data_IF_006799317026
#
_entry.id   IF_006799317026
#
_cell.length_a   1.000
_cell.length_b   1.000
_cell.length_c   1.000
_cell.angle_alpha   90.00
_cell.angle_beta   90.00
_cell.angle_gamma   90.00
#
_symmetry.space_group_name_H-M   'P 1'
#
loop_
_entity.id
_entity.type
_entity.pdbx_description
1 polymer ?
#
# COMPACT_ATOMS: atom_id res chain seq x y z
N UNK A 1 4.21 10.61 12.54
CA UNK A 1 3.11 9.91 11.46
C UNK A 1 1.99 10.19 10.84
N UNK A 2 1.20 9.92 11.87
CA UNK A 2 -0.14 11.35 11.01
C UNK A 2 -0.08 12.85 10.58
N UNK A 3 0.96 13.56 11.52
CA UNK A 3 1.16 15.09 10.63
C UNK A 3 2.12 14.71 9.74
N UNK A 4 2.56 14.30 9.26
CA UNK A 4 3.69 13.68 7.93
C UNK A 4 2.77 13.54 7.05
N UNK A 5 1.62 12.23 7.25
CA UNK A 5 0.74 11.93 6.52
C UNK A 5 -0.15 13.13 6.00
N UNK A 6 -0.41 13.98 6.85
CA UNK A 6 -1.36 15.24 6.38
C UNK A 6 -0.76 15.74 5.62
N UNK A 7 0.46 16.70 5.79
CA UNK A 7 1.15 17.51 5.24
C UNK A 7 1.43 17.15 3.72
N UNK A 8 1.77 15.47 3.72
CA UNK A 8 2.26 15.54 2.33
C UNK A 8 1.01 14.99 1.61
N UNK A 9 -0.22 14.60 1.94
CA UNK A 9 -1.21 14.70 1.35
C UNK A 9 -2.26 16.07 1.05
N UNK A 10 -1.44 17.23 1.71
CA UNK A 10 -1.84 18.64 1.68
C UNK A 10 -1.69 18.82 0.28
N UNK A 11 -0.54 18.18 -0.59
CA UNK A 11 0.30 18.28 -1.61
C UNK A 11 -0.50 17.29 -2.62
N UNK A 12 -0.38 16.21 -2.86
CA UNK A 12 -0.85 15.34 -3.33
C UNK A 12 -0.90 13.79 -2.64
N UNK A 13 -2.16 13.38 -3.19
CA UNK A 13 -2.20 11.61 -2.18
C UNK A 13 -1.60 10.32 -2.99
N UNK A 14 -1.36 10.68 -4.02
CA UNK A 14 -0.06 9.81 -4.17
C UNK A 14 1.10 9.59 -3.76
N UNK A 15 1.45 10.44 -3.16
CA UNK A 15 2.89 10.53 -2.08
C UNK A 15 2.56 10.41 -0.65
N UNK A 16 1.58 10.53 -0.31
CA UNK A 16 1.14 9.89 0.90
C UNK A 16 0.69 8.51 0.70
N UNK A 17 -0.07 7.69 -0.41
CA UNK A 17 0.07 6.32 -0.65
C UNK A 17 1.02 5.83 -1.03
N UNK A 18 2.30 6.09 -1.41
CA UNK A 18 4.00 6.12 -1.60
C UNK A 18 4.40 5.44 0.29
N UNK A 19 4.50 6.59 0.44
CA UNK A 19 4.70 6.45 2.38
C UNK A 19 4.27 5.40 2.82
N UNK A 20 2.74 5.70 2.77
CA UNK A 20 1.84 4.96 3.80
C UNK A 20 2.28 3.24 3.44
N UNK A 21 2.27 3.06 2.43
CA UNK A 21 2.92 0.90 1.48
C UNK A 21 3.92 1.20 2.19
N UNK A 22 5.43 1.59 1.96
CA UNK A 22 6.81 1.70 2.14
C UNK A 22 7.04 1.76 3.97
N UNK A 23 5.96 2.27 4.76
CA UNK A 23 5.88 2.42 5.89
C UNK A 23 4.93 1.10 7.12
N UNK A 24 4.20 1.75 6.48
CA UNK A 24 2.85 0.54 7.25
C UNK A 24 2.91 -0.89 6.59
N UNK A 25 2.74 -0.97 5.37
CA UNK A 25 2.32 -2.52 5.22
C UNK A 25 3.77 -3.26 4.06
N UNK A 26 4.87 -2.33 4.18
CA UNK A 26 6.39 -2.88 4.23
C UNK A 26 7.43 -3.55 5.44
N UNK A 27 7.59 -1.76 5.37
CA UNK A 27 8.70 -1.72 7.29
C UNK A 27 8.43 -2.46 8.47
N UNK A 28 6.80 -1.90 8.65
CA UNK A 28 6.42 -3.03 10.00
C UNK A 28 5.67 -3.89 9.88
N UNK A 29 5.29 -4.74 9.05
CA UNK A 29 5.55 -6.32 9.24
C UNK A 29 6.80 -6.75 9.02
N UNK A 30 7.69 -6.34 8.25
CA UNK A 30 9.19 -6.96 8.47
C UNK A 30 9.60 -6.71 9.80
N UNK A 31 9.63 -5.46 10.83
CA UNK A 31 9.65 -5.47 12.09
C UNK A 31 8.96 -6.25 12.87
N UNK A 32 7.42 -6.92 12.86
CA UNK A 32 6.71 -6.92 13.73
C UNK A 32 7.00 -8.53 13.55
N UNK A 33 6.95 -8.98 11.89
CA UNK A 33 6.59 -10.53 11.67
C UNK A 33 7.83 -11.04 11.26
N UNK A 34 8.95 -10.28 10.64
CA UNK A 34 10.32 -11.41 10.26
C UNK A 34 10.93 -11.27 11.24
N UNK A 35 12.22 -12.37 10.85
CA UNK A 35 13.38 -12.89 11.65
C UNK A 35 14.38 -11.97 11.53
N UNK A 36 15.56 -12.19 13.03
CA UNK A 36 16.25 -11.30 13.19
C UNK A 36 17.42 -10.90 11.78
N UNK A 37 17.43 -11.64 10.94
CA UNK A 37 18.24 -11.85 9.64
C UNK A 37 17.26 -11.25 8.51
N UNK A 38 15.88 -11.17 8.71
CA UNK A 38 15.39 -10.33 7.71
C UNK A 38 15.00 -8.78 7.47
N UNK A 39 14.90 -8.27 9.22
CA UNK A 39 15.10 -7.10 9.74
C UNK A 39 16.62 -6.38 9.52
N UNK A 40 17.68 -7.02 9.69
CA UNK A 40 18.37 -6.73 9.73
C UNK A 40 18.86 -6.16 8.60
N UNK A 41 18.96 -7.18 7.31
CA UNK A 41 18.84 -7.27 5.84
C UNK A 41 18.44 -6.53 4.74
N UNK A 42 17.02 -6.12 4.99
CA UNK A 42 15.72 -5.20 4.07
C UNK A 42 15.68 -4.34 5.01
N UNK A 43 15.22 -3.92 6.34
CA UNK A 43 14.80 -2.52 6.99
C UNK A 43 16.09 -1.46 6.93
N UNK A 44 17.15 -1.67 6.81
CA UNK A 44 18.02 -0.15 6.94
C UNK A 44 17.61 0.47 4.99
N UNK A 45 17.92 -0.58 4.55
CA UNK A 45 17.52 0.38 2.47
C UNK A 45 16.14 0.47 2.36
N UNK A 46 15.09 -0.09 3.27
CA UNK A 46 13.89 -0.21 3.33
C UNK A 46 13.67 1.63 3.77
N UNK A 47 14.15 1.99 5.07
CA UNK A 47 14.04 3.24 5.73
C UNK A 47 14.88 4.02 4.83
N UNK A 48 15.55 4.08 3.97
CA UNK A 48 16.65 4.53 3.71
C UNK A 48 15.95 5.43 1.80
N UNK A 49 14.62 4.38 1.44
CA UNK A 49 14.51 4.58 0.50
C UNK A 49 15.33 3.92 -0.76
N UNK A 50 16.10 3.47 0.15
CA UNK A 50 17.14 2.54 -1.09
C UNK A 50 16.24 1.85 -1.89
N UNK A 51 15.49 0.53 -1.49
CA UNK A 51 15.55 -0.31 -2.01
C UNK A 51 13.11 -0.10 -1.66
N UNK A 52 12.39 -0.44 -2.51
CA UNK A 52 11.03 0.02 -2.67
C UNK A 52 10.46 -1.83 -2.36
N UNK A 53 9.21 -1.69 -1.55
CA UNK A 53 8.52 -2.81 -1.37
C UNK A 53 7.23 -2.13 -1.80
N UNK A 54 6.12 -3.49 -2.03
CA UNK A 54 4.87 -3.30 -2.01
C UNK A 54 4.25 -4.68 -1.44
N UNK A 55 3.07 -4.46 -0.75
CA UNK A 55 2.28 -5.46 -0.25
C UNK A 55 0.94 -5.91 -0.83
N UNK A 56 0.84 -7.17 -1.60
CA UNK A 56 0.46 -7.78 -2.13
C UNK A 56 -1.09 -8.93 -1.76
N UNK A 57 -1.94 -8.31 -1.03
CA UNK A 57 -2.88 -8.62 -0.59
C UNK A 57 -3.98 -8.91 -1.36
N UNK A 58 -4.77 -8.21 -1.97
CA UNK A 58 -6.03 -7.77 -2.86
C UNK A 58 -5.75 -8.11 -4.15
N UNK A 59 -6.47 -9.43 -4.98
CA UNK A 59 -7.11 -10.12 -6.00
C UNK A 59 -8.22 -9.32 -6.81
N UNK A 60 -8.44 -9.41 -7.80
CA UNK A 60 -9.50 -9.03 -8.64
C UNK A 60 -11.18 -9.47 -8.05
N UNK A 61 -10.74 -11.01 -7.26
CA UNK A 61 -12.33 -10.94 -7.08
C UNK A 61 -12.07 -10.83 -5.41
N UNK A 62 -11.04 -10.78 -4.66
CA UNK A 62 -11.19 -10.53 -3.24
C UNK A 62 -10.16 -9.63 -2.74
N UNK A 63 -11.17 -8.42 -2.99
CA UNK A 63 -11.33 -7.24 -2.29
C UNK A 63 -11.38 -6.99 -1.26
N UNK A 64 -12.75 -6.52 -0.69
CA UNK A 64 -13.60 -6.38 0.28
C UNK A 64 -13.04 -7.14 1.36
N UNK A 65 -13.26 -8.63 0.48
CA UNK A 65 -12.70 -9.80 1.61
C UNK A 65 -12.01 -10.30 1.05
N UNK A 66 -11.17 -10.22 1.78
CA UNK A 66 -9.83 -10.71 1.60
C UNK A 66 -9.43 -12.39 1.77
N UNK A 67 -10.34 -12.93 2.57
CA UNK A 67 -10.34 -14.23 2.50
C UNK A 67 -10.79 -14.74 1.73
N UNK A 68 -11.58 -14.40 0.77
CA UNK A 68 -11.89 -15.25 -0.55
C UNK A 68 -10.61 -15.08 -1.37
N UNK A 69 -9.53 -14.62 -1.07
CA UNK A 69 -8.02 -14.97 -2.14
C UNK A 69 -7.97 -16.58 -3.03
N UNK A 70 -7.17 -16.58 -3.89
CA UNK A 70 -7.00 -17.79 -4.23
C UNK A 70 -5.65 -18.26 -4.77
N UNK A 71 -4.48 -16.94 -4.34
CA UNK A 71 -3.27 -17.17 -3.85
C UNK A 71 -3.15 -18.10 -3.15
N UNK A 72 -2.02 -19.18 -3.35
CA UNK A 72 -1.55 -20.27 -2.81
C UNK A 72 -0.51 -20.81 -2.66
N UNK A 73 0.05 -21.19 -1.67
CA UNK A 73 1.63 -21.67 -1.32
C UNK A 73 1.21 -23.38 -0.80
N UNK A 74 2.39 -24.21 -1.95
CA UNK A 74 2.48 -25.17 -1.48
C UNK A 74 4.01 -25.40 -0.16
N UNK A 75 3.81 -25.76 0.90
CA UNK A 75 5.43 -26.50 1.55
C UNK A 75 6.01 -27.49 0.72
N UNK A 76 7.05 -27.20 0.40
CA UNK A 76 7.94 -28.59 0.17
C UNK A 76 8.89 -28.69 1.18
N UNK A 77 9.59 -29.79 1.09
CA UNK A 77 11.13 -29.92 2.47
C UNK A 77 12.16 -29.13 2.43
N UNK A 78 12.41 -28.10 1.55
CA UNK A 78 13.46 -27.18 1.32
C UNK A 78 12.87 -25.59 1.02
N UNK A 79 11.73 -25.41 0.74
CA UNK A 79 11.24 -24.55 -0.24
C UNK A 79 9.69 -24.53 -0.36
N UNK A 80 9.07 -23.16 -0.86
CA UNK A 80 7.87 -22.78 -1.13
C UNK A 80 7.61 -22.75 -2.33
N UNK A 81 6.35 -22.94 -2.89
CA UNK A 81 6.34 -23.14 -4.12
C UNK A 81 4.29 -22.00 -3.87
N UNK A 82 4.74 -20.78 -5.04
CA UNK A 82 3.34 -20.23 -4.60
C UNK A 82 2.93 -19.93 -5.95
N UNK A 83 1.59 -19.77 -6.06
CA UNK A 83 1.21 -19.46 -7.08
C UNK A 83 0.04 -18.71 -7.11
N UNK A 84 -0.73 -17.95 -8.19
CA UNK A 84 -1.41 -16.43 -7.65
C UNK A 84 -1.63 -15.50 -8.86
N UNK A 85 -2.13 -14.93 -8.05
CA UNK A 85 -2.17 -13.24 -8.73
C UNK A 85 -2.74 -12.14 -7.62
N UNK A 86 -2.06 -11.13 -7.50
CA UNK A 86 -2.42 -9.77 -6.80
C UNK A 86 -2.68 -8.92 -7.55
N UNK A 87 -3.67 -8.14 -7.31
CA UNK A 87 -4.31 -6.84 -7.73
C UNK A 87 -4.42 -5.58 -7.56
N UNK A 88 -4.32 -3.92 -8.33
CA UNK A 88 -4.22 -3.42 -7.39
C UNK A 88 -3.11 -3.24 -6.40
N UNK A 89 -2.19 -3.52 -6.96
CA UNK A 89 -0.78 -3.18 -5.39
C UNK A 89 -0.12 -1.93 -5.96
N UNK A 90 -0.03 -1.13 -5.22
CA UNK A 90 0.62 0.00 -5.02
C UNK A 90 2.09 -0.57 -4.73
N UNK A 91 2.71 0.23 -6.05
CA UNK A 91 4.62 0.08 -6.17
C UNK A 91 4.86 -1.04 -7.23
N UNK A 92 3.90 -2.03 -6.71
CA UNK A 92 4.37 -3.50 -7.89
C UNK A 92 5.19 -2.93 -8.99
N UNK A 93 5.02 -1.97 -9.55
CA UNK A 93 5.70 -2.13 -10.66
C UNK A 93 7.26 -1.52 -10.44
N UNK A 94 7.34 -0.80 -9.62
CA UNK A 94 8.92 -0.57 -9.17
C UNK A 94 9.53 -1.00 -7.91
N UNK A 95 8.63 -2.55 -7.30
CA UNK A 95 9.23 -2.57 -6.02
C UNK A 95 10.44 -3.90 -6.42
N UNK A 96 11.03 -3.39 -5.08
CA UNK A 96 12.95 -4.55 -5.54
C UNK A 96 12.16 -5.58 -4.33
N UNK A 97 11.00 -5.79 -3.57
CA UNK A 97 10.91 -7.29 -2.59
C UNK A 97 9.39 -6.91 -2.53
N UNK A 98 8.47 -7.73 -2.62
CA UNK A 98 6.94 -8.12 -2.29
C UNK A 98 6.69 -8.57 -1.46
N UNK A 99 5.95 -8.14 -0.46
CA UNK A 99 5.52 -9.01 0.63
C UNK A 99 4.12 -9.82 0.08
N UNK A 100 4.00 -10.86 -0.13
CA UNK A 100 2.60 -11.86 -0.41
C UNK A 100 2.11 -12.08 0.63
N UNK A 101 0.66 -12.46 0.78
CA UNK A 101 0.20 -12.93 1.48
C UNK A 101 -0.74 -13.97 0.43
N UNK A 102 -0.63 -15.36 1.41
CA UNK A 102 -0.71 -16.81 0.40
C UNK A 102 -1.64 -17.96 1.50
N UNK A 103 -2.52 -18.52 0.77
CA UNK A 103 -3.19 -19.77 1.56
C UNK A 103 -2.37 -20.71 1.39
N UNK A 104 -2.60 -21.80 2.13
CA UNK A 104 -2.11 -23.40 2.32
C UNK A 104 -2.97 -24.25 2.13
N UNK A 105 -3.41 -25.13 1.49
CA UNK A 105 -4.07 -25.85 1.31
C UNK A 105 -5.37 -26.15 3.09
N UNK A 106 -4.88 -25.69 3.81
CA UNK A 106 -5.92 -26.06 5.19
C UNK A 106 -6.65 -24.63 5.07
N UNK A 107 -6.17 -23.37 4.19
CA UNK A 107 -6.44 -21.82 4.59
C UNK A 107 -5.82 -21.54 5.56
N UNK A 108 -4.45 -21.86 5.64
CA UNK A 108 -3.65 -21.15 7.06
C UNK A 108 -2.87 -19.77 6.13
N UNK A 109 -3.41 -18.69 6.59
CA UNK A 109 -2.63 -17.79 5.64
C UNK A 109 -1.21 -17.19 6.45
N UNK A 110 -0.13 -16.80 5.19
CA UNK A 110 1.25 -16.64 6.00
C UNK A 110 1.59 -15.50 4.49
N UNK A 111 2.60 -14.87 5.03
CA UNK A 111 3.49 -13.48 4.55
C UNK A 111 4.94 -14.42 4.13
N UNK A 112 5.18 -13.81 3.07
CA UNK A 112 6.00 -14.37 1.89
C UNK A 112 6.79 -12.98 1.64
N UNK A 113 7.97 -12.60 1.92
CA UNK A 113 9.01 -11.44 1.05
C UNK A 113 9.84 -12.02 -0.05
N UNK A 114 9.11 -11.72 -1.22
CA UNK A 114 9.85 -12.28 -2.79
C UNK A 114 10.81 -11.00 -2.92
N UNK A 115 11.80 -11.69 -3.45
CA UNK A 115 12.72 -10.46 -4.21
C UNK A 115 12.47 -10.22 -5.43
N UNK A 116 12.46 -9.39 -6.07
CA UNK A 116 12.27 -8.52 -7.85
C UNK A 116 12.67 -9.75 -8.64
N UNK A 117 13.64 -10.52 -8.53
CA UNK A 117 14.57 -11.44 -9.42
C UNK A 117 13.72 -12.99 -9.44
N UNK A 118 12.91 -12.98 -8.76
CA UNK A 118 12.43 -14.09 -8.46
C UNK A 118 11.57 -15.18 -9.74
N UNK A 119 12.46 -15.96 -10.10
CA UNK A 119 11.92 -16.36 -11.79
C UNK A 119 10.16 -17.17 -10.91
N UNK A 120 9.73 -16.64 -12.31
CA UNK A 120 8.30 -16.62 -11.97
C UNK A 120 7.37 -15.62 -11.15
N UNK A 121 8.13 -14.58 -11.43
CA UNK A 121 7.63 -12.96 -10.97
C UNK A 121 7.61 -12.27 -11.70
N UNK A 122 6.24 -11.45 -12.37
CA UNK A 122 6.11 -10.78 -13.19
C UNK A 122 5.29 -9.64 -12.47
N UNK A 123 5.44 -8.04 -13.00
CA UNK A 123 4.20 -7.28 -13.07
C UNK A 123 3.87 -6.47 -14.03
N UNK A 124 2.97 -6.08 -14.29
CA UNK A 124 2.11 -5.20 -15.10
C UNK A 124 1.87 -3.86 -14.71
N UNK A 125 1.82 -2.61 -14.99
CA UNK A 125 1.37 -1.64 -14.91
C UNK A 125 -0.25 -0.86 -14.92
N UNK A 126 -0.88 -0.87 -14.20
CA UNK A 126 -2.54 -0.59 -14.17
C UNK A 126 -2.35 1.03 -14.85
N UNK A 127 -2.63 1.68 -15.72
CA UNK A 127 -2.62 2.19 -16.97
C UNK A 127 -3.99 3.47 -16.44
N UNK A 128 -4.27 4.58 -16.86
CA UNK A 128 -5.35 5.74 -16.92
C UNK A 128 -6.29 5.25 -15.80
N UNK A 129 -5.52 5.36 -14.46
CA UNK A 129 -6.07 6.05 -13.51
C UNK A 129 -6.73 6.59 -13.31
N UNK A 130 -8.60 7.34 -12.46
CA UNK A 130 -8.63 8.54 -12.87
C UNK A 130 -8.30 9.65 -11.42
N UNK A 131 -7.69 8.31 -9.85
CA UNK A 131 -6.76 9.54 -9.52
C UNK A 131 -5.61 8.96 -8.92
N UNK A 132 -4.86 9.06 -8.26
CA UNK A 132 -3.54 8.89 -7.27
C UNK A 132 -2.45 8.17 -8.80
N UNK A 133 -2.75 9.32 -9.84
CA UNK A 133 -1.85 9.40 -11.06
C UNK A 133 -0.50 9.09 -11.28
N UNK A 134 0.36 9.89 -10.31
CA UNK A 134 1.93 9.61 -9.69
C UNK A 134 2.04 8.22 -9.22
N UNK A 135 0.96 7.73 -8.18
CA UNK A 135 1.46 6.48 -7.82
C UNK A 135 1.63 4.88 -8.75
N UNK A 136 2.60 4.84 -8.80
CA UNK A 136 2.56 3.11 -9.92
C UNK A 136 1.91 2.25 -8.92
N UNK A 137 0.54 1.53 -9.85
CA UNK A 137 -0.18 0.79 -9.27
C UNK A 137 -0.45 -0.49 -10.26
N UNK A 138 0.06 -1.99 -9.65
CA UNK A 138 -0.05 -2.63 -11.21
C UNK A 138 -0.49 -4.05 -10.37
N UNK A 139 -0.25 -4.75 -11.31
CA UNK A 139 -0.62 -6.41 -10.95
C UNK A 139 0.19 -7.26 -10.69
N UNK A 140 1.06 -8.31 -10.02
CA UNK A 140 1.86 -8.91 -9.67
C UNK A 140 1.19 -10.59 -9.97
N UNK A 141 2.17 -11.65 -10.78
CA UNK A 141 1.94 -12.80 -11.40
C UNK A 141 2.70 -13.40 -10.69
N UNK A 142 2.38 -14.63 -10.15
CA UNK A 142 3.33 -15.67 -9.47
C UNK A 142 2.75 -17.02 -10.17
N UNK A 143 3.66 -17.28 -11.05
CA UNK A 143 3.80 -18.53 -11.78
C UNK A 143 4.96 -19.54 -11.03
N UNK A 144 4.68 -20.16 -10.91
CA UNK A 144 5.37 -21.39 -9.52
C UNK A 144 6.43 -20.86 -9.09
N UNK A 145 6.58 -20.09 -8.14
CA UNK A 145 7.97 -19.46 -8.10
C UNK A 145 8.32 -20.53 -6.68
N UNK A 146 9.63 -20.87 -7.14
CA UNK A 146 10.13 -20.82 -6.04
C UNK A 146 11.06 -20.39 -4.72
N UNK A 147 10.81 -20.57 -3.51
CA UNK A 147 11.47 -19.62 -2.79
C UNK A 147 11.84 -20.71 -1.47
N UNK A 148 12.99 -20.37 -1.12
CA UNK A 148 13.87 -20.89 0.17
C UNK A 148 12.89 -20.36 1.53
N UNK A 149 13.12 -21.42 2.45
CA UNK A 149 12.00 -21.74 3.53
C UNK A 149 12.44 -20.42 4.57
N UNK A 150 13.36 -19.74 4.23
CA UNK A 150 13.86 -18.49 5.18
C UNK A 150 12.98 -17.38 4.30
N UNK A 151 12.05 -17.17 3.48
CA UNK A 151 11.71 -16.08 2.93
C UNK A 151 10.03 -15.92 3.56
N UNK A 152 9.50 -16.80 4.32
CA UNK A 152 8.29 -16.80 4.92
C UNK A 152 8.67 -15.87 6.40
N UNK A 153 7.75 -15.00 6.47
CA UNK A 153 8.18 -14.15 7.93
C UNK A 153 7.18 -14.82 9.03
N UNK A 154 8.55 -15.14 10.09
CA UNK A 154 8.14 -16.71 10.63
C UNK A 154 7.15 -16.05 12.05
N UNK A 155 7.09 -15.32 12.23
CA UNK A 155 6.24 -14.20 13.74
C UNK A 155 4.66 -13.96 12.83
N UNK A 156 4.17 -14.44 11.98
CA UNK A 156 2.82 -14.07 11.51
C UNK A 156 1.71 -14.74 12.50
N UNK A 157 0.66 -14.31 12.25
CA UNK A 157 -0.31 -15.05 13.32
C UNK A 157 -1.98 -15.00 12.30
N UNK A 158 -1.36 -15.68 11.23
CA UNK A 158 -2.42 -15.77 10.42
C UNK A 158 -3.20 -14.45 9.89
N UNK A 159 -4.20 -14.80 10.04
CA UNK A 159 -5.38 -13.37 9.69
C UNK A 159 -5.34 -11.94 10.84
N UNK A 160 -5.12 -12.61 12.31
CA UNK A 160 -4.67 -10.98 12.57
C UNK A 160 -3.74 -10.44 12.17
N UNK A 161 -2.33 -11.06 12.11
CA UNK A 161 -1.40 -9.92 10.74
C UNK A 161 -1.50 -9.21 10.01
N UNK A 162 -2.78 -9.89 9.04
CA UNK A 162 -3.39 -9.38 7.72
C UNK A 162 -4.16 -7.93 8.75
N UNK A 163 -5.07 -8.02 9.34
CA UNK A 163 -5.85 -7.15 9.82
C UNK A 163 -5.06 -6.00 10.77
N UNK A 164 -3.98 -6.64 11.67
CA UNK A 164 -3.38 -5.56 12.17
C UNK A 164 -2.59 -4.73 10.88
N UNK A 165 -1.85 -4.99 9.95
CA UNK A 165 -1.24 -4.54 9.14
C UNK A 165 -2.27 -3.08 8.46
N UNK A 166 -3.70 -3.91 7.95
CA UNK A 166 -4.14 -2.65 7.81
C UNK A 166 -5.15 -2.06 8.51
N UNK A 167 -5.07 -1.76 9.57
CA UNK A 167 -5.64 -0.77 10.50
C UNK A 167 -4.13 0.08 11.03
N UNK A 168 -3.45 -0.01 10.75
CA UNK A 168 -2.06 0.90 10.72
C UNK A 168 -2.34 1.86 9.29
N UNK A 169 -2.14 1.25 7.96
CA UNK A 169 -2.77 1.60 6.51
C UNK A 169 -3.71 2.87 7.00
N UNK A 170 -5.13 2.22 7.88
CA UNK A 170 -6.15 2.77 7.51
C UNK A 170 -5.87 3.94 8.38
N UNK A 171 -5.50 4.02 9.53
CA UNK A 171 -5.14 5.41 10.42
C UNK A 171 -4.00 6.89 9.51
N UNK A 172 -2.81 5.93 8.79
CA UNK A 172 -2.42 6.80 7.87
C UNK A 172 -3.31 7.63 6.71
N UNK A 173 -4.56 6.80 6.41
CA UNK A 173 -5.40 7.27 5.51
C UNK A 173 -6.08 8.52 5.97
N UNK A 174 -6.60 8.15 7.21
CA UNK A 174 -7.61 9.08 7.85
C UNK A 174 -7.24 10.54 8.14
N UNK A 175 -6.10 10.57 8.53
CA UNK A 175 -5.27 11.57 8.77
C UNK A 175 -4.70 12.51 7.02
N UNK A 176 -4.11 11.51 6.45
CA UNK A 176 -3.99 12.11 4.89
C UNK A 176 -5.01 12.69 4.37
N UNK A 177 -6.23 12.47 4.38
CA UNK A 177 -7.33 12.86 3.78
C UNK A 177 -7.98 14.30 4.02
N UNK A 178 -7.57 14.71 5.44
CA UNK A 178 -7.71 15.73 6.37
C UNK A 178 -6.77 16.63 5.67
N UNK A 179 -5.53 16.65 5.79
CA UNK A 179 -4.87 17.30 4.80
C UNK A 179 -5.15 17.74 3.25
N UNK A 180 -5.31 16.80 2.49
CA UNK A 180 -5.95 17.47 1.06
C UNK A 180 -7.68 18.28 1.69
N UNK A 181 -8.54 17.36 2.23
CA UNK A 181 -9.76 18.75 2.03
C UNK A 181 -9.09 19.69 2.80
N UNK A 182 -8.32 20.23 4.08
CA UNK A 182 -7.76 21.42 4.11
C UNK A 182 -7.12 22.16 3.24
N UNK A 183 -6.17 21.48 2.36
CA UNK A 183 -5.87 22.17 1.45
C UNK A 183 -6.96 22.70 0.30
N UNK A 184 -7.49 22.16 0.28
CA UNK A 184 -8.92 22.12 -0.78
C UNK A 184 -9.71 23.54 -0.36
N UNK A 185 -9.80 23.39 0.76
CA UNK A 185 -10.87 24.40 1.31
C UNK A 185 -9.73 25.81 1.69
N UNK A 186 -8.72 25.66 2.47
CA UNK A 186 -8.11 26.94 2.04
C UNK A 186 -8.12 27.42 0.59
N UNK A 187 -7.61 27.10 -0.75
CA UNK A 187 -7.57 26.98 -1.96
C UNK A 187 -8.56 27.64 -2.53
N UNK A 188 -9.95 27.47 -1.93
CA UNK A 188 -11.53 27.71 -2.19
C UNK A 188 -11.52 28.85 -1.46
N UNK A 189 -11.15 29.20 -0.62
CA UNK A 189 -11.49 30.33 0.39
C UNK A 189 -10.79 31.64 -0.22
N UNK A 190 -9.52 31.48 -0.42
CA UNK A 190 -8.79 32.30 -0.53
C UNK A 190 -9.11 32.88 -2.40
N UNK A 191 -9.58 31.74 -3.11
CA UNK A 191 -10.14 31.84 -4.58
C UNK A 191 -11.53 32.87 -4.09
N UNK A 192 -12.27 32.54 -3.36
CA UNK A 192 -13.62 32.77 -3.13
C UNK A 192 -13.77 34.28 -3.00
N UNK A 193 -12.93 34.90 -1.86
CA UNK A 193 -12.19 36.09 -1.42
C UNK A 193 -11.81 36.88 -2.76
N UNK A 194 -10.82 36.42 -3.34
CA UNK A 194 -10.23 37.26 -4.36
C UNK A 194 -11.39 36.96 -5.71
N UNK A 195 -11.86 36.77 -5.84
CA UNK A 195 -12.96 36.77 -7.31
C UNK A 195 -13.92 37.81 -6.94
N UNK A 196 -13.41 38.82 -7.99
CA UNK A 196 -15.03 39.87 -7.71
C UNK A 196 -15.78 39.24 -8.80
N UNK A 197 -17.02 39.48 -8.57
CA UNK A 197 -18.42 39.72 -9.45
C UNK A 197 -19.23 40.60 -8.88
N UNK A 198 -19.76 40.70 -9.77
CA UNK A 198 -20.52 41.87 -9.38
C UNK A 198 -20.43 43.19 -8.98
N UNK A 199 -19.16 43.31 -9.15
CA UNK A 199 -18.60 44.36 -7.57
C UNK A 199 -18.29 43.64 -6.43
N UNK A 200 -18.09 42.24 -5.97
CA UNK A 200 -18.66 42.31 -4.47
C UNK A 200 -17.57 40.59 -4.84
N UNK A 201 -16.84 40.49 -3.91
CA UNK A 201 -15.90 39.09 -3.55
C UNK A 201 -17.24 38.04 -3.93
N UNK A 202 -16.60 36.71 -4.36
CA UNK A 202 -17.83 35.77 -4.36
C UNK A 202 -17.99 35.08 -2.79
N UNK A 203 -17.25 35.36 -2.13
CA UNK A 203 -17.58 34.75 -0.69
C UNK A 203 -18.59 35.96 -0.22
N UNK A 204 -18.99 37.00 -0.66
CA UNK A 204 -20.23 37.34 -0.65
C UNK A 204 -21.20 37.10 -0.51
N UNK A 205 -21.89 35.76 -1.07
CA UNK A 205 -22.79 35.37 -1.19
C UNK A 205 -23.19 34.35 -0.01
N UNK A 206 -23.79 34.28 0.59
CA UNK A 206 -24.39 33.34 1.13
C UNK A 206 -24.28 31.80 1.25
N UNK A 207 -24.68 31.32 -0.19
CA UNK A 207 -24.57 30.19 -0.41
C UNK A 207 -23.08 29.38 -0.34
N UNK A 208 -21.90 30.77 -1.00
CA UNK A 208 -20.36 30.26 -0.78
C UNK A 208 -20.29 30.08 0.36
N UNK A 209 -20.75 30.76 0.88
CA UNK A 209 -20.41 30.87 2.99
C UNK A 209 -20.63 29.91 3.71
N UNK A 210 -21.92 29.13 3.08
CA UNK A 210 -22.13 28.28 3.61
C UNK A 210 -21.46 26.72 3.60
N UNK A 211 -20.85 26.57 2.19
CA UNK A 211 -19.62 26.02 2.02
C UNK A 211 -18.84 26.10 2.25
N UNK A 212 -18.09 27.21 2.46
CA UNK A 212 -16.67 27.76 3.36
C UNK A 212 -17.65 26.84 4.99
#
# INVERSE_FOLDING_TARGET
YGLIAYEIESVDSSYRSAISVQSSLVCEPIELFGSKIQKEKYLPDLIKGKIIGCFGLTESEAGSDPSSMKTTFIEKTDHYIINGTKNWITNAPIADIFLIWALNEKKDINLFLIPKNTEGLSTSIIENKTSLKISPTGQIILDNIKIPKNYILPNTQGWKSVFYCLNNARYGIAWGVMGAANNAWLISKEYTENRIMFKKPLAANQLIQKKL
#
